data_IF_197807228092
#
_entry.id   IF_197807228092
#
_cell.length_a   1.000
_cell.length_b   1.000
_cell.length_c   1.000
_cell.angle_alpha   90.00
_cell.angle_beta   90.00
_cell.angle_gamma   90.00
#
_symmetry.space_group_name_H-M   'P 1'
#
loop_
_entity.id
_entity.type
_entity.pdbx_description
1 polymer ?
#
# COMPACT_ATOMS: atom_id res chain seq x y z
N UNK A 1 -9.82 12.37 -31.14
CA UNK A 1 -11.05 13.13 -30.96
C UNK A 1 -11.65 13.04 -29.24
N UNK A 2 -11.99 13.70 -28.48
CA UNK A 2 -12.36 13.91 -27.30
C UNK A 2 -13.92 13.59 -26.96
N UNK A 3 -14.89 12.97 -28.16
CA UNK A 3 -16.07 12.98 -28.52
C UNK A 3 -16.10 11.11 -28.54
N UNK A 4 -15.24 11.08 -29.20
CA UNK A 4 -14.86 9.26 -29.86
C UNK A 4 -14.07 8.63 -28.46
N UNK A 5 -13.19 8.69 -27.70
CA UNK A 5 -12.78 8.29 -26.87
C UNK A 5 -12.61 8.80 -25.50
N UNK A 6 -13.69 9.66 -24.78
CA UNK A 6 -13.13 9.89 -24.07
C UNK A 6 -13.12 9.66 -22.29
N UNK A 7 -13.56 8.41 -22.34
CA UNK A 7 -13.19 7.66 -21.31
C UNK A 7 -11.67 7.21 -21.30
N UNK A 8 -11.21 6.95 -22.27
CA UNK A 8 -9.54 6.62 -22.35
C UNK A 8 -9.08 7.71 -22.05
N UNK A 9 -9.46 9.32 -22.45
CA UNK A 9 -8.40 10.18 -22.16
C UNK A 9 -8.46 10.26 -20.39
N UNK A 10 -9.43 10.34 -19.65
CA UNK A 10 -9.73 10.38 -18.48
C UNK A 10 -9.14 9.49 -17.95
N UNK A 11 -8.95 8.30 -17.78
CA UNK A 11 -8.36 7.45 -17.43
C UNK A 11 -6.68 7.49 -17.71
N UNK A 12 -6.42 8.16 -18.47
CA UNK A 12 -5.09 8.62 -18.89
C UNK A 12 -4.58 9.68 -18.02
N UNK A 13 -5.41 10.46 -17.93
CA UNK A 13 -5.38 11.67 -17.05
C UNK A 13 -5.22 11.16 -15.36
N UNK A 14 -5.62 10.36 -15.14
CA UNK A 14 -6.16 9.53 -14.01
C UNK A 14 -4.67 8.85 -13.77
N UNK A 15 -4.05 8.05 -14.48
CA UNK A 15 -2.66 7.24 -14.53
C UNK A 15 -1.40 8.06 -14.02
N UNK A 16 -1.65 8.91 -15.04
CA UNK A 16 -0.30 10.12 -15.71
C UNK A 16 -0.41 10.45 -14.10
N UNK A 17 -1.68 11.33 -13.68
CA UNK A 17 -1.73 12.42 -12.13
C UNK A 17 -0.81 11.19 -11.10
N UNK A 18 -1.79 9.76 -11.32
CA UNK A 18 -0.91 8.78 -9.69
C UNK A 18 0.54 8.22 -9.99
N UNK A 19 1.17 8.78 -11.61
CA UNK A 19 2.20 8.39 -11.62
C UNK A 19 3.53 9.69 -11.37
N UNK A 20 2.92 10.52 -11.70
CA UNK A 20 3.31 12.12 -11.19
C UNK A 20 3.38 12.08 -9.44
N UNK A 21 2.13 11.54 -8.70
CA UNK A 21 2.21 12.23 -7.46
C UNK A 21 2.97 10.87 -6.86
N UNK A 22 3.30 9.87 -7.41
CA UNK A 22 4.32 8.43 -6.98
C UNK A 22 5.66 9.24 -7.10
N UNK A 23 6.10 9.96 -8.22
CA UNK A 23 7.42 10.75 -8.80
C UNK A 23 7.53 11.63 -7.65
N UNK A 24 6.60 12.29 -6.80
CA UNK A 24 6.71 13.30 -5.84
C UNK A 24 6.84 14.54 -6.92
N UNK A 25 6.25 14.76 -8.25
CA UNK A 25 6.06 15.55 -8.95
C UNK A 25 4.64 16.02 -8.92
N UNK A 26 4.30 16.98 -7.67
CA UNK A 26 2.69 17.11 -7.11
C UNK A 26 2.11 17.67 -7.76
N UNK A 27 3.09 19.06 -8.49
CA UNK A 27 2.62 20.20 -9.20
C UNK A 27 2.02 20.02 -10.76
N UNK A 28 2.54 18.66 -11.19
CA UNK A 28 2.19 18.60 -12.57
C UNK A 28 1.26 17.26 -12.02
N UNK A 29 0.98 16.41 -11.21
CA UNK A 29 -0.07 15.53 -10.93
C UNK A 29 -1.51 16.41 -10.53
N UNK A 30 -1.51 17.67 -9.93
CA UNK A 30 -2.55 18.48 -9.44
C UNK A 30 -3.00 18.95 -10.95
N UNK A 31 -2.00 19.25 -11.88
CA UNK A 31 -2.10 20.06 -12.99
C UNK A 31 -3.47 18.50 -14.32
N UNK A 32 -2.89 17.42 -13.93
CA UNK A 32 -3.64 16.24 -14.36
C UNK A 32 -4.76 16.27 -13.89
N UNK A 33 -5.04 16.38 -12.37
CA UNK A 33 -6.33 16.20 -11.83
C UNK A 33 -7.04 17.30 -12.44
N UNK A 34 -6.63 18.31 -12.10
CA UNK A 34 -7.75 19.52 -12.92
C UNK A 34 -8.41 19.44 -13.94
N UNK A 35 -7.14 18.10 -15.19
CA UNK A 35 -7.89 18.24 -16.10
C UNK A 35 -8.73 16.88 -16.49
N UNK A 36 -8.58 16.02 -15.04
CA UNK A 36 -9.03 14.86 -15.29
C UNK A 36 -10.98 15.40 -14.34
N UNK A 37 -10.67 16.28 -13.90
CA UNK A 37 -11.86 17.31 -13.09
C UNK A 37 -12.68 17.35 -14.66
N UNK A 38 -12.22 18.21 -15.37
CA UNK A 38 -13.03 18.97 -16.37
C UNK A 38 -13.42 17.40 -17.16
N UNK A 39 -12.08 16.94 -17.71
CA UNK A 39 -12.58 15.45 -18.97
C UNK A 39 -13.72 14.34 -18.42
N UNK A 40 -13.66 14.22 -17.08
CA UNK A 40 -15.17 13.71 -16.46
C UNK A 40 -16.66 14.38 -16.66
N UNK A 41 -16.64 15.94 -16.87
CA UNK A 41 -17.78 16.59 -17.19
C UNK A 41 -18.08 16.25 -18.63
N UNK A 42 -17.30 15.78 -19.24
CA UNK A 42 -17.87 15.50 -20.49
C UNK A 42 -19.45 14.81 -20.91
N UNK A 43 -19.94 15.19 -21.50
CA UNK A 43 -21.33 14.85 -21.54
C UNK A 43 -21.32 13.57 -22.52
N UNK A 44 -20.65 13.48 -23.23
CA UNK A 44 -20.34 11.96 -24.06
C UNK A 44 -20.45 10.32 -22.83
N UNK A 45 -19.38 11.07 -21.64
CA UNK A 45 -19.51 10.03 -20.82
C UNK A 45 -21.16 9.69 -19.96
N UNK A 46 -21.97 10.48 -20.02
CA UNK A 46 -23.36 10.26 -19.24
C UNK A 46 -23.61 8.91 -19.66
N UNK A 47 -24.05 7.91 -18.75
CA UNK A 47 -24.69 7.18 -18.99
C UNK A 47 -24.02 5.55 -19.81
N UNK A 48 -22.78 5.89 -19.89
CA UNK A 48 -21.88 4.83 -20.44
C UNK A 48 -21.50 3.92 -19.22
N UNK A 49 -21.47 2.54 -19.99
CA UNK A 49 -21.42 1.38 -19.21
C UNK A 49 -19.79 1.01 -19.70
N UNK A 50 -19.32 0.07 -18.63
CA UNK A 50 -18.05 -0.50 -19.01
C UNK A 50 -18.70 -1.93 -18.11
N UNK A 51 -19.32 -2.86 -19.12
CA UNK A 51 -19.35 -4.18 -18.32
C UNK A 51 -20.75 -3.45 -17.65
N UNK A 52 -20.90 -4.16 -16.60
CA UNK A 52 -22.11 -3.70 -15.44
C UNK A 52 -22.04 -2.95 -15.06
N UNK A 53 -20.97 -1.71 -14.88
CA UNK A 53 -20.44 -0.47 -13.91
C UNK A 53 -20.65 0.87 -14.99
N UNK A 54 -21.15 1.83 -14.61
CA UNK A 54 -21.05 2.84 -14.94
C UNK A 54 -19.83 3.65 -15.13
N UNK A 55 -19.43 3.79 -16.33
CA UNK A 55 -18.48 4.65 -16.68
C UNK A 55 -17.57 5.92 -15.61
N UNK A 56 -18.77 6.73 -15.50
CA UNK A 56 -18.91 7.42 -14.36
C UNK A 56 -20.12 7.95 -13.89
N UNK A 57 -20.30 7.66 -12.92
CA UNK A 57 -21.49 8.51 -11.94
C UNK A 57 -21.35 10.03 -11.08
N UNK A 58 -22.05 10.76 -11.71
CA UNK A 58 -22.18 12.33 -11.13
C UNK A 58 -22.67 12.63 -9.81
N UNK A 59 -23.50 11.54 -9.50
CA UNK A 59 -23.43 11.87 -7.83
C UNK A 59 -21.69 10.92 -6.89
N UNK A 60 -21.03 10.86 -7.93
CA UNK A 60 -19.88 10.21 -7.09
C UNK A 60 -19.59 9.29 -6.30
N UNK A 61 -20.54 8.55 -6.53
CA UNK A 61 -21.03 7.53 -5.60
C UNK A 61 -20.11 5.93 -5.91
N UNK A 62 -20.71 5.53 -7.70
CA UNK A 62 -20.42 4.38 -8.04
C UNK A 62 -19.98 4.52 -9.29
N UNK A 63 -19.15 4.55 -10.07
CA UNK A 63 -18.69 4.55 -11.24
C UNK A 63 -16.85 4.25 -11.69
N UNK A 64 -16.49 3.54 -12.60
CA UNK A 64 -15.15 2.85 -12.62
C UNK A 64 -13.86 4.36 -12.38
N UNK A 65 -14.64 5.69 -13.38
CA UNK A 65 -13.82 6.87 -13.16
C UNK A 65 -13.93 7.60 -11.67
N UNK A 66 -14.87 7.12 -10.94
CA UNK A 66 -14.90 7.47 -9.77
C UNK A 66 -14.23 7.27 -8.72
N UNK A 67 -13.82 5.62 -8.85
CA UNK A 67 -12.47 4.86 -8.25
C UNK A 67 -11.26 5.74 -8.44
N UNK A 68 -11.40 5.93 -10.00
CA UNK A 68 -10.05 6.61 -10.20
C UNK A 68 -9.86 7.96 -9.85
N UNK A 69 -10.95 9.09 -9.25
CA UNK A 69 -10.98 10.38 -9.06
C UNK A 69 -10.16 9.78 -7.53
N UNK A 70 -10.89 9.20 -6.95
CA UNK A 70 -10.71 9.16 -4.95
C UNK A 70 -9.14 8.74 -5.05
N UNK A 71 -8.92 8.09 -5.99
CA UNK A 71 -7.45 7.12 -5.69
C UNK A 71 -6.20 8.38 -5.82
N UNK A 72 -6.74 9.18 -7.26
CA UNK A 72 -5.80 10.25 -7.81
C UNK A 72 -6.06 11.51 -6.77
N UNK A 73 -7.01 11.64 -5.90
CA UNK A 73 -6.96 12.86 -5.30
C UNK A 73 -6.36 12.06 -3.56
N UNK A 74 -5.81 11.04 -3.36
CA UNK A 74 -5.48 10.12 -2.13
C UNK A 74 -4.01 10.39 -2.48
N UNK A 75 -3.88 9.83 -3.51
CA UNK A 75 -2.19 9.93 -3.66
C UNK A 75 -1.51 10.99 -3.68
N UNK A 76 -2.27 12.13 -4.54
CA UNK A 76 -1.46 13.89 -4.20
C UNK A 76 -1.98 14.20 -3.22
N UNK A 77 -2.63 14.22 -2.57
CA UNK A 77 -2.81 14.79 -0.86
C UNK A 77 -2.00 14.07 0.10
N UNK A 78 -1.26 12.67 -0.20
CA UNK A 78 -0.34 12.26 0.86
C UNK A 78 0.94 12.96 0.36
N UNK A 79 1.57 12.92 -1.21
CA UNK A 79 2.60 13.63 -1.74
C UNK A 79 2.58 15.04 -1.18
N UNK A 80 1.43 15.88 -0.85
CA UNK A 80 1.29 17.05 0.05
C UNK A 80 1.35 17.11 1.44
N UNK A 81 1.51 15.92 2.11
CA UNK A 81 1.94 15.94 3.18
C UNK A 81 0.41 15.74 4.05
N UNK A 82 -0.57 15.82 3.44
CA UNK A 82 -2.05 16.14 3.96
C UNK A 82 -2.37 14.64 4.43
N UNK A 83 -1.81 14.16 5.17
CA UNK A 83 -1.62 12.51 5.23
C UNK A 83 -3.87 12.19 5.74
N UNK A 84 -4.16 12.77 6.73
CA UNK A 84 -5.55 12.52 6.70
C UNK A 84 -6.97 13.09 6.01
N UNK A 85 -6.82 13.65 5.42
CA UNK A 85 -7.54 13.91 3.88
C UNK A 85 -6.92 12.44 3.09
N UNK A 86 -5.64 12.37 2.85
CA UNK A 86 -5.42 11.51 2.26
C UNK A 86 -5.92 9.76 1.92
N UNK A 87 -6.10 9.60 3.34
CA UNK A 87 -6.22 8.29 3.90
C UNK A 87 -7.64 7.98 3.67
N UNK A 88 -8.81 9.27 3.88
CA UNK A 88 -10.16 9.95 3.88
C UNK A 88 -10.22 9.26 2.24
N UNK A 89 -9.95 9.57 1.23
CA UNK A 89 -9.72 9.68 0.25
C UNK A 89 -9.57 8.42 -0.43
N UNK A 90 -8.26 7.92 -0.36
CA UNK A 90 -8.53 6.70 -0.56
C UNK A 90 -9.08 5.62 0.08
N UNK A 91 -9.43 5.83 1.36
CA UNK A 91 -10.55 4.17 1.84
C UNK A 91 -11.92 4.70 0.89
N UNK A 92 -12.49 5.96 0.61
CA UNK A 92 -13.45 6.19 -0.31
C UNK A 92 -12.94 5.22 -1.78
N UNK A 93 -11.89 5.10 -1.94
CA UNK A 93 -11.56 4.83 -3.35
C UNK A 93 -11.60 3.29 -2.93
N UNK A 94 -11.27 2.34 -2.32
CA UNK A 94 -11.70 1.49 -1.68
C UNK A 94 -12.89 1.18 -1.50
N UNK A 95 -14.05 1.80 -0.70
CA UNK A 95 -15.36 1.70 -0.76
C UNK A 95 -15.70 1.65 -2.02
N UNK A 96 -15.75 2.96 -2.94
CA UNK A 96 -16.13 3.30 -4.52
C UNK A 96 -15.91 1.53 -5.41
N UNK A 97 -14.54 1.20 -5.04
CA UNK A 97 -14.11 -0.22 -5.53
C UNK A 97 -14.75 -1.47 -5.71
N UNK A 98 -15.01 -1.67 -4.21
CA UNK A 98 -15.77 -2.91 -3.54
C UNK A 98 -16.91 -2.60 -3.60
N UNK A 99 -17.80 -1.64 -3.71
CA UNK A 99 -19.03 -1.11 -4.24
C UNK A 99 -19.31 -1.42 -6.31
N UNK A 100 -18.69 -1.59 -7.04
CA UNK A 100 -18.57 -1.74 -8.08
C UNK A 100 -19.74 -2.98 -8.61
N UNK A 101 -20.46 -3.23 -9.32
CA UNK A 101 -20.91 -4.46 -9.65
C UNK A 101 -19.93 -5.46 -10.65
N UNK A 102 -19.97 -6.46 -9.91
CA UNK A 102 -19.20 -7.41 -10.82
C UNK A 102 -19.06 -7.69 -11.64
N UNK A 103 -17.66 -8.41 -12.48
CA UNK A 103 -17.41 -8.00 -13.63
C UNK A 103 -16.03 -9.03 -14.04
N UNK A 104 -16.23 -9.74 -15.04
CA UNK A 104 -15.32 -10.57 -15.73
C UNK A 104 -14.37 -9.71 -17.06
N UNK A 105 -12.85 -9.80 -17.13
CA UNK A 105 -12.33 -9.12 -15.68
C UNK A 105 -13.48 -7.75 -15.07
N UNK A 106 -12.52 -8.07 -14.02
CA UNK A 106 -12.98 -6.68 -13.05
C UNK A 106 -12.82 -5.10 -13.20
N UNK A 107 -13.62 -3.92 -13.20
CA UNK A 107 -13.95 -2.84 -14.19
C UNK A 107 -12.91 -2.09 -13.77
N UNK A 108 -12.57 -2.02 -12.27
CA UNK A 108 -11.11 -1.19 -11.66
C UNK A 108 -9.99 -2.31 -11.92
N UNK A 109 -8.43 -2.23 -12.85
CA UNK A 109 -7.57 -2.76 -12.87
C UNK A 109 -6.77 -2.98 -12.04
N UNK A 110 -6.50 -1.99 -11.32
CA UNK A 110 -5.33 -1.31 -10.45
C UNK A 110 -5.89 -1.61 -8.48
N UNK A 111 -6.12 -2.49 -7.89
CA UNK A 111 -6.72 -2.85 -6.62
C UNK A 111 -6.34 -1.66 -5.57
N UNK A 112 -7.54 -1.04 -5.47
CA UNK A 112 -7.30 0.57 -4.18
C UNK A 112 -6.56 -0.06 -2.91
N UNK A 113 -6.67 -1.49 -2.88
CA UNK A 113 -6.36 -1.32 -1.30
C UNK A 113 -4.50 -1.93 -1.44
N UNK A 114 -4.21 -2.06 -2.82
CA UNK A 114 -2.72 -2.34 -2.35
C UNK A 114 -2.24 -0.90 -2.30
N UNK A 115 -2.66 0.57 -2.94
CA UNK A 115 -2.01 2.07 -3.04
C UNK A 115 -2.28 2.46 -1.09
N UNK A 116 -3.43 1.87 -1.19
CA UNK A 116 -3.95 2.22 0.68
C UNK A 116 -3.10 1.69 1.29
N UNK A 117 -2.76 0.08 1.69
CA UNK A 117 -2.39 -0.52 2.43
C UNK A 117 -0.59 0.06 2.04
N UNK A 118 -0.13 0.21 0.93
CA UNK A 118 1.28 0.42 0.92
C UNK A 118 1.38 2.08 1.66
N UNK A 119 0.90 2.99 1.28
CA UNK A 119 0.88 4.16 1.96
C UNK A 119 0.73 4.24 3.18
N UNK A 120 -0.16 3.25 3.86
CA UNK A 120 -0.47 3.22 5.32
C UNK A 120 1.31 2.64 6.04
N UNK A 121 1.92 1.63 5.25
CA UNK A 121 2.78 1.20 5.62
C UNK A 121 4.03 2.00 5.66
N UNK A 122 4.31 2.72 4.68
CA UNK A 122 4.93 4.00 4.36
C UNK A 122 5.12 5.15 5.25
N UNK A 123 3.97 4.92 5.86
CA UNK A 123 3.31 6.22 7.05
C UNK A 123 3.35 5.39 8.79
N UNK A 124 4.29 4.04 8.52
CA UNK A 124 4.27 3.11 9.81
C UNK A 124 2.86 3.15 10.49
N UNK A 125 1.96 3.09 9.85
CA UNK A 125 0.85 2.88 9.77
C UNK A 125 0.42 1.41 10.41
N UNK A 126 1.32 0.71 10.91
CA UNK A 126 1.18 -0.86 10.43
C UNK A 126 0.04 -1.99 10.93
N UNK A 127 -0.81 -1.37 11.90
CA UNK A 127 -1.96 -2.35 12.43
C UNK A 127 -3.37 -2.15 11.30
N UNK A 128 -3.61 -0.34 10.90
CA UNK A 128 -4.27 -0.30 9.61
C UNK A 128 -3.55 -1.05 8.48
N UNK A 129 -2.79 -0.95 7.73
CA UNK A 129 -2.15 -1.62 6.72
C UNK A 129 -2.06 -2.80 6.79
N UNK A 130 -1.82 -3.59 8.24
CA UNK A 130 -2.19 -5.20 8.14
C UNK A 130 -3.64 -5.38 8.00
N UNK A 131 -4.65 -4.72 8.30
CA UNK A 131 -5.94 -5.22 8.40
C UNK A 131 -6.30 -5.03 6.57
N UNK A 132 -5.74 -4.42 5.61
CA UNK A 132 -6.16 -4.15 4.79
C UNK A 132 -5.45 -4.97 3.79
N UNK A 133 -4.03 -5.41 4.15
CA UNK A 133 -3.90 -6.32 3.31
C UNK A 133 -4.66 -7.69 4.17
N UNK A 134 -4.56 -8.06 5.17
CA UNK A 134 -5.60 -8.98 5.63
C UNK A 134 -6.81 -9.49 4.97
N UNK A 135 -7.58 -7.92 4.77
CA UNK A 135 -8.87 -8.38 4.25
C UNK A 135 -8.40 -8.45 2.23
N UNK A 136 -7.86 -8.14 1.82
CA UNK A 136 -7.57 -8.40 0.40
C UNK A 136 -7.11 -9.63 0.15
N UNK A 137 -6.09 -10.48 0.86
CA UNK A 137 -6.16 -11.52 0.80
C UNK A 137 -7.09 -12.61 0.99
N UNK A 138 -8.04 -11.97 2.11
CA UNK A 138 -9.09 -12.89 1.99
C UNK A 138 -10.42 -12.64 0.87
N UNK A 139 -10.46 -12.06 0.26
CA UNK A 139 -10.71 -11.72 -1.35
C UNK A 139 -10.33 -12.27 -2.47
N UNK A 140 -9.12 -11.97 -2.32
CA UNK A 140 -8.01 -12.53 -3.38
C UNK A 140 -6.97 -13.11 -2.61
N UNK A 141 -6.84 -15.01 -2.42
CA UNK A 141 -5.81 -15.65 -2.32
C UNK A 141 -4.81 -15.25 -2.92
N UNK A 142 -3.69 -15.72 -2.45
CA UNK A 142 -2.39 -14.99 -2.91
C UNK A 142 -1.97 -14.09 -3.92
N UNK A 143 -2.68 -12.56 -3.47
CA UNK A 143 -2.06 -11.61 -4.16
C UNK A 143 -1.02 -11.14 -3.83
N UNK A 144 0.25 -10.80 -4.92
CA UNK A 144 1.61 -10.79 -4.29
C UNK A 144 1.85 -9.22 -3.33
N UNK A 145 1.08 -8.05 -3.89
CA UNK A 145 1.13 -7.25 -3.08
C UNK A 145 0.79 -6.90 -1.70
N UNK A 146 -0.27 -7.54 -1.46
CA UNK A 146 -0.66 -8.03 -0.13
C UNK A 146 -0.13 -8.76 1.05
N UNK A 147 0.61 -9.78 -0.08
CA UNK A 147 1.86 -10.73 0.49
C UNK A 147 3.03 -9.99 0.89
N UNK A 148 3.57 -9.13 0.26
CA UNK A 148 4.89 -8.49 0.20
C UNK A 148 4.61 -7.21 1.35
N UNK A 149 3.29 -6.66 1.63
CA UNK A 149 3.03 -5.70 2.93
C UNK A 149 2.94 -6.57 4.00
N UNK A 150 2.46 -7.77 4.22
CA UNK A 150 2.64 -8.44 5.36
C UNK A 150 3.33 -8.70 5.72
N UNK A 151 4.75 -9.18 4.59
CA UNK A 151 5.89 -9.71 4.88
C UNK A 151 6.63 -8.52 5.70
N UNK A 152 6.39 -7.58 4.84
CA UNK A 152 7.66 -6.30 5.34
C UNK A 152 7.24 -6.32 6.67
N UNK A 153 5.60 -5.67 7.29
CA UNK A 153 5.32 -5.26 8.46
C UNK A 153 5.26 -6.48 9.60
N UNK A 154 5.33 -7.58 9.19
CA UNK A 154 5.94 -9.14 9.68
C UNK A 154 7.46 -8.79 10.04
N UNK A 155 7.85 -8.56 9.52
CA UNK A 155 9.47 -8.27 9.55
C UNK A 155 9.64 -7.13 10.44
N UNK A 156 9.20 -5.95 10.06
CA UNK A 156 9.37 -4.88 11.46
C UNK A 156 8.80 -5.20 12.56
N UNK A 157 7.98 -5.76 12.83
CA UNK A 157 7.34 -6.59 14.23
C UNK A 157 8.03 -7.59 14.51
N UNK A 158 8.70 -8.31 14.05
CA UNK A 158 9.86 -9.01 14.92
C UNK A 158 9.27 -10.69 14.49
N UNK A 159 7.96 -10.65 14.06
CA UNK A 159 7.31 -11.97 13.33
C UNK A 159 7.98 -12.89 12.62
N UNK A 160 9.11 -12.95 12.77
CA UNK A 160 9.91 -13.47 11.67
C UNK A 160 9.52 -14.96 11.14
N UNK A 161 9.06 -15.71 11.71
CA UNK A 161 8.42 -16.66 11.42
C UNK A 161 7.07 -16.76 10.18
N UNK A 162 6.12 -15.70 10.53
CA UNK A 162 5.29 -14.94 9.95
C UNK A 162 5.78 -14.18 8.49
N UNK A 163 6.64 -13.62 8.59
CA UNK A 163 7.44 -12.68 7.61
C UNK A 163 8.43 -13.75 6.93
N UNK A 164 8.86 -14.70 6.91
CA UNK A 164 9.12 -15.70 5.95
C UNK A 164 7.84 -16.58 5.30
N UNK A 165 7.18 -16.61 5.93
CA UNK A 165 5.84 -17.57 4.99
C UNK A 165 5.12 -16.83 4.37
N UNK A 166 5.02 -15.45 4.08
CA UNK A 166 4.71 -13.92 3.25
C UNK A 166 5.28 -14.16 2.47
N UNK A 167 6.95 -14.37 2.63
CA UNK A 167 7.64 -13.83 1.73
C UNK A 167 7.92 -15.03 0.61
N UNK A 168 7.77 -16.54 1.43
CA UNK A 168 7.77 -17.52 0.74
C UNK A 168 6.62 -17.31 -0.38
N UNK A 169 5.26 -17.36 -0.17
CA UNK A 169 3.79 -17.27 -0.97
C UNK A 169 4.15 -15.91 -1.90
N UNK A 170 5.06 -14.81 -1.60
CA UNK A 170 4.99 -13.88 -2.57
C UNK A 170 6.07 -14.24 -3.33
N UNK A 171 7.39 -14.91 -2.95
CA UNK A 171 8.23 -15.58 -4.20
C UNK A 171 7.74 -16.40 -5.29
N UNK A 172 6.64 -17.11 -4.82
CA UNK A 172 5.41 -17.77 -5.56
C UNK A 172 4.58 -17.25 -6.42
N UNK A 173 3.89 -16.80 -5.82
CA UNK A 173 3.18 -15.58 -6.99
C UNK A 173 3.69 -14.89 -7.85
N UNK A 174 5.14 -14.53 -7.79
CA UNK A 174 5.88 -13.41 -8.17
C UNK A 174 6.77 -14.13 -9.18
N UNK A 175 6.87 -15.76 -9.35
CA UNK A 175 7.87 -16.62 -9.88
C UNK A 175 8.04 -16.22 -11.17
N UNK A 176 6.90 -15.60 -12.19
CA UNK A 176 6.25 -14.91 -13.64
C UNK A 176 6.63 -13.93 -13.93
N UNK A 177 7.44 -13.20 -12.87
CA UNK A 177 7.12 -11.59 -13.18
C UNK A 177 8.22 -11.81 -13.95
N UNK A 178 8.37 -10.31 -15.16
CA UNK A 178 9.39 -9.88 -15.75
C UNK A 178 9.92 -8.98 -15.26
N UNK A 179 9.66 -8.18 -13.73
CA UNK A 179 10.22 -7.25 -12.91
C UNK A 179 10.21 -8.12 -11.86
N UNK A 180 10.98 -7.37 -10.91
CA UNK A 180 11.01 -7.81 -9.22
C UNK A 180 10.27 -6.38 -8.51
N UNK A 181 9.43 -6.89 -7.72
CA UNK A 181 8.37 -6.48 -7.14
C UNK A 181 8.97 -6.00 -5.91
N UNK A 182 9.78 -4.83 -5.45
CA UNK A 182 10.36 -4.13 -4.44
C UNK A 182 9.65 -3.98 -2.87
N UNK A 183 7.77 -3.28 -3.31
CA UNK A 183 7.43 -2.61 -2.07
C UNK A 183 5.55 -3.85 -2.11
N UNK A 184 5.29 -2.97 -1.48
CA UNK A 184 3.52 -3.66 -1.45
C UNK A 184 2.45 -2.68 -2.87
N UNK A 185 3.26 -1.81 -3.45
CA UNK A 185 2.67 -0.94 -3.94
C UNK A 185 3.91 0.01 -5.02
N UNK A 186 3.59 0.41 -6.04
CA UNK A 186 4.73 0.79 -7.16
C UNK A 186 4.42 2.80 -6.30
N UNK A 187 3.33 2.81 -6.02
CA UNK A 187 2.38 4.13 -5.22
C UNK A 187 3.37 4.34 -3.71
N UNK A 188 4.27 3.30 -3.14
CA UNK A 188 5.07 3.71 -2.40
C UNK A 188 6.28 3.66 -2.82
N UNK A 189 7.26 4.80 -1.55
CA UNK A 189 8.98 4.38 -2.29
C UNK A 189 9.80 4.19 -0.90
N UNK A 190 8.87 3.09 -0.32
CA UNK A 190 9.26 1.82 0.75
C UNK A 190 9.09 3.28 2.27
N UNK A 191 9.55 2.26 3.43
CA UNK A 191 9.57 2.88 4.75
C UNK A 191 10.81 3.54 4.76
N UNK A 192 11.13 4.77 4.82
CA UNK A 192 11.90 5.65 5.03
C UNK A 192 12.71 5.07 6.60
N UNK A 193 13.69 4.61 6.74
CA UNK A 193 14.99 4.99 7.74
C UNK A 193 15.26 6.11 8.38
N UNK A 194 14.67 6.57 9.69
CA UNK A 194 14.60 7.89 10.68
C UNK A 194 15.77 8.15 10.46
N UNK A 195 16.30 9.48 10.20
CA UNK A 195 17.42 9.50 10.77
C UNK A 195 17.16 9.90 12.41
N UNK A 196 18.31 10.00 13.28
CA UNK A 196 17.90 10.05 14.35
C UNK A 196 17.72 11.24 14.84
N UNK A 197 16.58 11.58 15.77
CA UNK A 197 16.17 12.90 16.19
C UNK A 197 16.86 13.81 17.01
N UNK A 198 17.03 15.47 16.65
CA UNK A 198 18.14 16.13 17.20
C UNK A 198 17.98 16.16 18.60
N UNK A 199 17.16 15.05 19.50
CA UNK A 199 17.49 14.86 20.75
C UNK A 199 18.40 13.62 21.04
N UNK A 200 18.17 12.64 20.06
CA UNK A 200 18.99 11.80 20.10
C UNK A 200 20.90 12.10 19.45
N UNK A 201 20.93 13.04 19.22
CA UNK A 201 22.04 13.93 18.35
C UNK A 201 22.73 14.34 19.67
N UNK A 202 21.71 15.08 20.53
CA UNK A 202 22.63 15.81 21.07
C UNK A 202 23.16 14.67 22.12
N UNK A 203 22.22 13.51 22.97
CA UNK A 203 22.51 12.43 24.13
C UNK A 203 23.96 11.79 23.53
N UNK A 204 24.41 11.41 21.87
CA UNK A 204 25.56 10.80 21.66
C UNK A 204 26.75 11.62 21.19
N UNK A 205 26.71 13.71 21.37
CA UNK A 205 27.32 14.38 21.55
C UNK A 205 28.20 14.64 22.87
N UNK A 206 26.93 14.63 23.65
CA UNK A 206 27.28 14.68 25.25
C UNK A 206 27.82 13.20 25.74
N UNK A 207 27.67 11.93 25.45
CA UNK A 207 28.05 10.78 25.75
C UNK A 207 29.72 10.70 25.44
N UNK A 208 29.87 11.04 24.00
CA UNK A 208 31.30 11.32 23.15
C UNK A 208 32.55 12.28 24.92
N UNK A 209 32.11 12.96 25.56
CA UNK A 209 32.63 14.07 26.23
C UNK A 209 33.30 13.19 27.50
N UNK A 210 32.88 12.04 27.93
CA UNK A 210 33.26 11.53 28.88
C UNK A 210 34.04 9.82 28.46
N UNK A 211 35.13 9.97 28.34
CA UNK A 211 36.13 9.17 28.13
C UNK A 211 37.23 9.33 28.14
N UNK A 212 38.33 10.08 29.05
CA UNK A 212 39.73 9.86 28.98
C UNK A 212 39.79 9.73 29.96
N UNK A 213 39.99 8.48 30.71
CA UNK A 213 40.90 8.31 31.96
C UNK A 213 41.64 6.81 31.44
N UNK A 214 43.05 6.49 31.09
CA UNK A 214 43.52 5.45 30.74
C UNK A 214 43.57 4.44 31.85
N UNK A 215 43.63 2.83 31.81
CA UNK A 215 44.38 2.02 32.35
C UNK A 215 43.23 0.68 33.45
N UNK A 216 43.03 -0.06 32.75
CA UNK A 216 44.46 -1.35 32.38
C UNK A 216 43.48 -2.61 32.65
N UNK A 217 44.45 -3.60 32.25
CA UNK A 217 44.58 -5.32 32.72
C UNK A 217 43.26 -5.65 32.36
N UNK A 218 44.06 -7.15 31.59
CA UNK A 218 43.62 -8.81 31.53
C UNK A 218 42.31 -9.21 30.94
N UNK A 219 42.52 -10.08 30.13
CA UNK A 219 41.19 -11.25 29.61
C UNK A 219 41.73 -12.12 30.87
N UNK A 220 40.53 -13.64 30.30
CA UNK A 220 40.62 -14.52 29.66
C UNK A 220 39.26 -15.10 29.80
N UNK A 221 38.76 -15.36 28.49
CA UNK A 221 38.36 -16.76 27.94
C UNK A 221 36.62 -17.57 28.57
N UNK A 222 35.61 -17.57 28.38
CA UNK A 222 35.44 -19.07 28.13
C UNK A 222 34.16 -19.38 27.30
N UNK A 223 33.65 -20.16 26.78
CA UNK A 223 32.65 -21.35 26.40
C UNK A 223 31.26 -20.48 25.79
N UNK A 224 30.70 -21.24 24.55
CA UNK A 224 29.57 -22.18 24.56
C UNK A 224 28.57 -22.35 24.96
N UNK A 225 26.98 -22.64 23.98
CA UNK A 225 25.96 -23.29 23.98
C UNK A 225 24.93 -22.91 23.27
N UNK A 226 24.09 -23.04 22.74
CA UNK A 226 23.52 -24.36 21.98
C UNK A 226 22.14 -24.04 22.53
N UNK A 227 21.14 -23.85 22.05
CA UNK A 227 20.21 -25.30 21.35
C UNK A 227 18.72 -24.96 22.15
N UNK A 228 17.82 -24.75 21.27
CA UNK A 228 16.32 -25.64 21.32
C UNK A 228 14.84 -24.37 21.44
N UNK A 229 14.09 -23.93 20.80
CA UNK A 229 12.70 -23.95 20.73
C UNK A 229 11.82 -24.27 19.44
N UNK A 230 12.11 -25.32 18.96
CA UNK A 230 11.12 -25.67 18.03
C UNK A 230 10.25 -26.63 18.47
N UNK A 231 8.85 -25.81 18.88
CA UNK A 231 7.95 -26.64 19.26
C UNK A 231 6.43 -25.87 19.51
N UNK A 232 5.85 -25.02 18.72
CA UNK A 232 4.55 -24.48 18.68
C UNK A 232 4.42 -24.24 17.36
N UNK A 233 4.10 -24.89 16.65
CA UNK A 233 3.41 -25.01 15.13
C UNK A 233 2.83 -26.31 14.89
N UNK A 234 1.23 -26.42 15.70
CA UNK A 234 0.54 -27.39 15.41
C UNK A 234 -0.80 -27.49 16.11
N UNK A 235 -1.44 -26.24 16.72
CA UNK A 235 -2.66 -26.25 16.76
C UNK A 235 -3.57 -25.05 16.14
N UNK A 236 -3.53 -24.89 14.58
CA UNK A 236 -4.56 -23.57 14.01
C UNK A 236 -5.05 -24.54 12.75
N UNK A 237 -5.47 -26.11 13.07
CA UNK A 237 -6.05 -26.62 12.17
C UNK A 237 -7.64 -27.33 13.68
N UNK A 238 -8.80 -26.94 13.00
CA UNK A 238 -9.94 -27.59 14.12
C UNK A 238 -10.87 -26.94 14.72
N UNK A 239 -11.61 -26.56 13.49
CA UNK A 239 -13.12 -25.59 14.23
C UNK A 239 -13.56 -25.15 12.76
N UNK A 240 -15.02 -26.19 12.74
CA UNK A 240 -15.99 -26.36 11.42
C UNK A 240 -17.53 -25.80 12.00
N UNK A 241 -18.37 -25.27 10.76
CA UNK A 241 -19.19 -24.83 11.10
C UNK A 241 -19.50 -23.61 12.06
N UNK A 242 -20.81 -22.34 11.29
CA UNK A 242 -21.58 -22.69 10.60
C UNK A 242 -21.97 -21.23 9.67
N UNK A 243 -22.47 -21.14 8.90
CA UNK A 243 -23.11 -20.43 7.92
C UNK A 243 -24.80 -20.20 8.01
N UNK A 244 -25.62 -19.00 8.45
CA UNK A 244 -26.54 -18.44 7.97
C UNK A 244 -26.79 -17.22 8.18
N UNK A 245 -27.28 -16.61 7.33
CA UNK A 245 -28.33 -15.16 6.98
C UNK A 245 -27.35 -13.73 6.43
#
# INVERSE_FOLDING_TARGET
DTKTWPSVLVATLCTRGVAYAALGKVKEARAEEDKFLQAVSNESLRGRLISNNLMYDPTGKCGILNVGQKLLRGEILYREGRLEEAFAALRQAVAADDGLHYDEPWGWMQPTRHALGALLLESKRFQEAKAVFETDLAKWPRNLWSLKGLAEIARITGESTKAEAYARLAAEASARADVSIGAACLCANGVKAESPSSVERQAECCSSSKSNRISGVSHPSSATMCGTQQKEIEKLHGGNSSCCH
#
